data_IF_388860365208
#
_entry.id   IF_388860365208
#
_cell.length_a   1.000
_cell.length_b   1.000
_cell.length_c   1.000
_cell.angle_alpha   90.00
_cell.angle_beta   90.00
_cell.angle_gamma   90.00
#
_symmetry.space_group_name_H-M   'P 1'
#
loop_
_entity.id
_entity.type
_entity.pdbx_description
1 polymer ?
#
# COMPACT_ATOMS: atom_id res chain seq x y z
N UNK A 1 2.09 11.59 -2.27
CA UNK A 1 1.65 9.82 -2.20
C UNK A 1 1.28 9.54 -0.84
N UNK A 2 0.03 8.89 -0.98
CA UNK A 2 -0.62 8.17 -0.34
C UNK A 2 -0.69 6.71 -0.43
N UNK A 3 -0.95 6.36 1.15
CA UNK A 3 -0.67 4.76 1.73
C UNK A 3 -2.13 4.69 1.61
N UNK A 4 -2.70 3.15 1.19
CA UNK A 4 -4.13 2.73 2.02
C UNK A 4 -4.56 1.53 1.79
N UNK A 5 -4.94 0.90 2.18
CA UNK A 5 -5.51 -0.47 2.45
C UNK A 5 -6.81 -0.85 2.38
N UNK A 6 -7.23 -1.59 1.59
CA UNK A 6 -8.73 -2.07 0.85
C UNK A 6 -9.14 -3.19 2.05
N UNK A 7 -10.63 -3.28 2.25
CA UNK A 7 -11.29 -4.24 2.77
C UNK A 7 -12.39 -4.94 2.20
N UNK A 8 -12.44 -6.69 1.68
CA UNK A 8 -12.99 -7.24 0.79
C UNK A 8 -13.71 -8.88 1.47
N UNK A 9 -14.86 -9.02 1.58
CA UNK A 9 -15.85 -10.45 1.45
C UNK A 9 -15.49 -10.50 0.16
N UNK A 10 -15.72 -11.84 -0.03
CA UNK A 10 -15.39 -13.22 -1.32
C UNK A 10 -16.43 -14.26 -2.07
N UNK A 11 -16.41 -13.87 -3.52
CA UNK A 11 -17.13 -14.93 -4.32
C UNK A 11 -17.17 -14.88 -5.53
N UNK A 12 -16.73 -15.59 -6.24
CA UNK A 12 -16.59 -16.00 -7.96
C UNK A 12 -16.02 -15.42 -9.03
N UNK A 13 -15.63 -15.77 -10.38
CA UNK A 13 -14.74 -15.27 -11.06
C UNK A 13 -15.19 -15.39 -12.34
N UNK A 14 -14.60 -14.68 -13.69
CA UNK A 14 -15.18 -14.54 -14.53
C UNK A 14 -14.11 -15.49 -16.14
N UNK A 15 -14.47 -15.27 -16.93
CA UNK A 15 -14.02 -16.57 -18.02
C UNK A 15 -12.87 -16.21 -19.16
N UNK A 16 -12.47 -16.71 -19.98
CA UNK A 16 -10.72 -16.59 -20.69
C UNK A 16 -11.64 -16.21 -21.89
N UNK A 17 -10.19 -15.50 -22.86
CA UNK A 17 -10.44 -15.04 -24.77
C UNK A 17 -8.90 -16.06 -24.75
N UNK A 18 -8.63 -16.14 -25.71
CA UNK A 18 -8.00 -17.04 -26.72
C UNK A 18 -6.82 -16.08 -27.55
N UNK A 19 -5.75 -17.09 -27.28
CA UNK A 19 -4.30 -17.11 -28.04
C UNK A 19 -3.93 -16.79 -30.09
N UNK A 20 -3.51 -15.95 -30.14
CA UNK A 20 -2.60 -16.32 -31.30
C UNK A 20 -1.31 -16.09 -31.57
N UNK A 21 -0.64 -16.90 -32.34
CA UNK A 21 0.94 -16.92 -32.71
C UNK A 21 1.49 -16.41 -33.61
N UNK A 22 2.92 -15.87 -33.15
CA UNK A 22 3.77 -15.33 -34.73
C UNK A 22 5.22 -15.22 -33.93
N UNK A 23 6.01 -15.62 -34.91
CA UNK A 23 7.51 -16.54 -34.72
C UNK A 23 8.49 -15.09 -33.71
N UNK A 24 9.39 -15.35 -33.67
CA UNK A 24 9.91 -15.19 -32.60
C UNK A 24 10.82 -13.80 -32.30
N UNK A 25 10.02 -12.76 -32.65
CA UNK A 25 10.61 -11.35 -32.39
C UNK A 25 10.88 -11.49 -30.78
N UNK A 26 11.36 -10.21 -30.36
CA UNK A 26 11.68 -9.75 -28.92
C UNK A 26 10.77 -10.50 -27.79
N UNK A 27 9.70 -10.42 -28.32
CA UNK A 27 8.29 -10.62 -27.44
C UNK A 27 8.53 -12.03 -26.86
N UNK A 28 9.40 -13.24 -27.36
CA UNK A 28 9.89 -14.57 -26.83
C UNK A 28 10.45 -14.53 -26.18
N UNK A 29 12.05 -14.03 -26.17
CA UNK A 29 12.91 -13.24 -24.85
C UNK A 29 12.46 -13.07 -23.87
N UNK A 30 11.15 -11.58 -23.88
CA UNK A 30 10.53 -11.57 -22.90
C UNK A 30 9.45 -12.37 -22.01
N UNK A 31 8.79 -13.52 -23.14
CA UNK A 31 8.27 -14.27 -22.41
C UNK A 31 8.85 -15.04 -21.63
N UNK A 32 9.75 -15.28 -22.26
CA UNK A 32 10.76 -16.57 -21.82
C UNK A 32 12.03 -16.52 -20.21
N UNK A 33 12.46 -14.50 -20.17
CA UNK A 33 12.87 -14.30 -19.00
C UNK A 33 11.90 -13.71 -18.05
N UNK A 34 10.30 -12.82 -18.62
CA UNK A 34 9.86 -11.89 -17.38
C UNK A 34 8.63 -12.89 -17.15
N UNK A 35 8.05 -13.88 -17.79
CA UNK A 35 6.91 -14.12 -17.83
C UNK A 35 6.71 -15.74 -17.45
N UNK A 36 7.11 -15.58 -15.81
CA UNK A 36 7.03 -16.39 -14.35
C UNK A 36 5.45 -16.60 -14.30
N UNK A 37 5.12 -18.44 -13.33
CA UNK A 37 4.77 -18.82 -13.43
C UNK A 37 4.02 -18.06 -11.94
N UNK A 38 3.33 -17.81 -11.08
CA UNK A 38 3.01 -17.99 -9.51
C UNK A 38 3.55 -19.10 -9.05
N UNK A 39 4.91 -18.70 -7.67
CA UNK A 39 5.08 -19.84 -7.36
C UNK A 39 4.36 -19.54 -5.88
N UNK A 40 4.03 -20.98 -5.89
CA UNK A 40 3.03 -20.47 -3.86
C UNK A 40 3.80 -21.99 -3.36
N UNK A 41 4.53 -21.16 -2.20
CA UNK A 41 5.24 -21.89 -0.98
C UNK A 41 4.27 -23.16 -0.52
N UNK A 42 2.99 -22.65 -0.01
CA UNK A 42 2.55 -23.28 0.92
C UNK A 42 1.55 -24.37 -0.06
N UNK A 43 1.64 -25.87 0.43
CA UNK A 43 1.17 -27.02 -0.36
C UNK A 43 -0.93 -26.58 -0.58
N UNK A 44 -1.22 -26.47 1.05
CA UNK A 44 -2.86 -25.87 0.91
C UNK A 44 -2.91 -24.81 0.03
N UNK A 45 -2.27 -23.58 -0.02
CA UNK A 45 -3.06 -22.27 -0.77
C UNK A 45 -2.80 -22.89 -2.50
N UNK A 46 -1.87 -23.53 -2.50
CA UNK A 46 -1.54 -24.12 -4.11
C UNK A 46 -2.62 -24.56 -4.36
N UNK A 47 -2.83 -25.92 -3.37
CA UNK A 47 -4.45 -26.63 -4.04
C UNK A 47 -5.65 -25.75 -4.28
N UNK A 48 -5.94 -24.79 -3.22
CA UNK A 48 -7.09 -23.71 -3.27
C UNK A 48 -6.97 -23.01 -4.52
N UNK A 49 -5.95 -22.56 -4.64
CA UNK A 49 -5.64 -21.49 -6.16
C UNK A 49 -6.30 -22.43 -7.20
N UNK A 50 -5.30 -23.63 -7.30
CA UNK A 50 -5.39 -24.34 -8.44
C UNK A 50 -6.84 -25.23 -8.84
N UNK A 51 -7.74 -24.74 -7.53
CA UNK A 51 -9.30 -25.55 -8.02
C UNK A 51 -10.04 -24.07 -7.70
N UNK A 52 -9.79 -23.35 -7.14
CA UNK A 52 -11.07 -21.98 -7.22
C UNK A 52 -10.35 -20.96 -8.27
N UNK A 53 -9.05 -21.22 -8.89
CA UNK A 53 -8.66 -19.92 -9.26
C UNK A 53 -7.33 -20.34 -10.22
N UNK A 54 -7.89 -21.84 -11.09
CA UNK A 54 -7.01 -22.37 -11.91
C UNK A 54 -6.66 -21.27 -13.12
N UNK A 55 -7.40 -20.37 -13.46
CA UNK A 55 -7.10 -19.19 -14.90
C UNK A 55 -5.42 -18.63 -14.28
N UNK A 56 -6.08 -18.47 -12.92
CA UNK A 56 -4.68 -17.52 -12.13
C UNK A 56 -3.30 -18.01 -12.05
N UNK A 57 -3.34 -19.94 -11.47
CA UNK A 57 -1.97 -20.54 -11.45
C UNK A 57 -1.50 -20.83 -12.35
N UNK A 58 -2.24 -21.14 -13.90
CA UNK A 58 -1.81 -21.29 -14.90
C UNK A 58 -1.48 -20.67 -16.01
N UNK A 59 -2.03 -19.16 -15.61
CA UNK A 59 -2.19 -17.88 -16.28
C UNK A 59 -0.55 -17.48 -16.52
N UNK A 60 0.12 -17.10 -17.65
CA UNK A 60 1.56 -16.16 -17.83
C UNK A 60 0.90 -15.16 -17.42
N UNK A 61 1.25 -13.98 -16.59
CA UNK A 61 1.34 -12.87 -16.46
C UNK A 61 2.02 -11.81 -17.47
N UNK A 62 1.86 -11.91 -18.25
CA UNK A 62 2.22 -11.00 -19.52
C UNK A 62 2.46 -9.13 -18.77
N UNK A 63 3.78 -8.71 -18.26
CA UNK A 63 4.28 -7.12 -17.87
C UNK A 63 3.58 -6.63 -19.32
N UNK A 64 3.31 -5.32 -19.16
CA UNK A 64 2.89 -4.67 -20.54
C UNK A 64 4.49 -4.63 -21.04
N UNK A 65 4.57 -5.11 -22.05
CA UNK A 65 5.84 -4.78 -23.14
C UNK A 65 7.02 -3.04 -23.09
N UNK A 66 6.26 -2.38 -22.53
CA UNK A 66 7.26 -1.55 -22.72
C UNK A 66 7.82 -1.13 -21.17
N UNK A 67 7.73 -1.97 -19.87
CA UNK A 67 8.09 -2.25 -18.81
C UNK A 67 8.90 -3.37 -18.62
N UNK A 68 10.11 -3.54 -19.14
CA UNK A 68 11.22 -4.39 -19.28
C UNK A 68 11.80 -3.95 -17.62
N UNK A 69 11.13 -3.80 -16.56
CA UNK A 69 11.36 -4.39 -14.75
C UNK A 69 10.47 -4.14 -14.39
N UNK A 70 10.12 -4.75 -12.86
CA UNK A 70 9.19 -4.68 -11.76
C UNK A 70 9.38 -3.25 -11.59
N UNK A 71 10.29 -2.36 -11.48
CA UNK A 71 10.44 -1.13 -10.99
C UNK A 71 9.83 -0.13 -11.80
N UNK A 72 9.49 -0.54 -13.39
CA UNK A 72 9.03 0.51 -14.14
C UNK A 72 7.69 0.86 -14.88
N UNK A 73 7.74 -0.69 -14.01
CA UNK A 73 5.67 -0.68 -13.80
C UNK A 73 4.78 0.13 -12.54
N UNK A 74 6.27 0.28 -11.11
CA UNK A 74 5.56 1.46 -10.40
C UNK A 74 5.62 2.94 -10.78
N UNK A 75 6.34 3.40 -12.12
CA UNK A 75 7.04 4.12 -12.36
C UNK A 75 5.46 4.66 -13.18
N UNK A 76 4.99 3.64 -14.20
CA UNK A 76 3.91 4.28 -15.73
C UNK A 76 2.52 3.90 -14.67
N UNK A 77 2.83 3.34 -13.69
CA UNK A 77 1.57 3.65 -12.55
C UNK A 77 1.30 5.38 -12.30
N UNK A 78 2.17 6.38 -12.21
CA UNK A 78 1.91 7.38 -11.66
C UNK A 78 1.42 7.93 -12.66
N UNK A 79 1.71 8.02 -14.31
CA UNK A 79 0.64 8.85 -15.19
C UNK A 79 -0.63 8.14 -15.31
N UNK A 80 -0.53 6.48 -15.67
CA UNK A 80 -1.64 5.66 -15.63
C UNK A 80 -2.66 6.38 -14.18
N UNK A 81 -2.54 6.59 -13.45
CA UNK A 81 -3.55 6.90 -12.40
C UNK A 81 -4.55 7.69 -12.69
N UNK A 82 -3.55 8.98 -14.16
CA UNK A 82 -4.47 10.23 -13.99
C UNK A 82 -5.66 9.88 -14.84
N UNK A 83 -5.16 8.51 -15.81
CA UNK A 83 -6.27 8.12 -16.60
C UNK A 83 -7.45 7.24 -16.21
N UNK A 84 -7.14 6.08 -14.96
CA UNK A 84 -8.23 5.95 -14.04
C UNK A 84 -9.11 6.40 -14.11
N UNK A 85 -10.73 5.44 -14.53
CA UNK A 85 -12.05 6.46 -14.46
C UNK A 85 -12.31 6.78 -12.72
N UNK A 86 -12.84 8.20 -12.65
CA UNK A 86 -13.51 8.54 -11.28
C UNK A 86 -14.53 7.41 -10.38
N UNK A 87 -14.43 6.83 -9.49
CA UNK A 87 -15.39 6.01 -8.86
C UNK A 87 -16.37 7.09 -7.60
N UNK A 88 -17.42 6.86 -7.77
CA UNK A 88 -18.11 7.32 -6.47
C UNK A 88 -17.59 6.62 -5.34
N UNK A 89 -17.42 7.85 -4.67
CA UNK A 89 -17.42 7.02 -2.98
C UNK A 89 -17.62 8.17 -2.21
N UNK A 90 -17.59 7.63 -0.50
CA UNK A 90 -17.98 8.97 0.33
C UNK A 90 -16.78 8.61 1.09
N UNK A 91 -16.47 9.61 1.32
CA UNK A 91 -15.33 10.14 2.23
C UNK A 91 -15.66 10.20 3.74
N UNK A 92 -15.74 9.49 4.77
CA UNK A 92 -15.53 9.69 6.14
C UNK A 92 -14.18 10.23 6.58
N UNK A 93 -13.96 11.26 7.51
CA UNK A 93 -12.86 11.05 8.38
C UNK A 93 -13.36 10.74 9.54
N UNK A 94 -12.43 10.11 10.27
CA UNK A 94 -12.36 8.99 11.41
C UNK A 94 -11.15 9.98 12.43
N UNK A 95 -11.58 10.51 13.71
CA UNK A 95 -11.11 11.27 14.50
C UNK A 95 -10.60 9.92 15.70
N UNK A 96 -8.79 9.69 15.49
CA UNK A 96 -8.22 8.90 16.28
C UNK A 96 -8.55 9.27 17.85
N UNK A 97 -8.23 8.42 18.51
CA UNK A 97 -8.12 8.77 20.04
C UNK A 97 -6.99 9.73 20.54
N UNK A 98 -6.01 10.17 19.45
CA UNK A 98 -4.45 11.33 19.67
C UNK A 98 -5.06 12.44 19.29
N UNK A 99 -6.67 12.38 18.93
CA UNK A 99 -6.87 13.45 17.90
C UNK A 99 -6.29 13.65 16.19
N UNK A 100 -5.59 12.53 16.28
CA UNK A 100 -5.61 12.56 14.57
C UNK A 100 -6.56 12.45 13.45
N UNK A 101 -6.07 12.79 12.37
CA UNK A 101 -7.05 12.58 11.24
C UNK A 101 -6.94 11.46 10.24
N UNK A 102 -7.65 10.63 10.02
CA UNK A 102 -7.34 9.84 8.66
C UNK A 102 -8.85 9.49 8.18
N UNK A 103 -8.58 9.39 6.56
CA UNK A 103 -10.05 9.11 5.84
C UNK A 103 -10.31 8.21 5.48
N UNK A 104 -11.45 7.34 5.41
CA UNK A 104 -12.12 6.13 5.03
C UNK A 104 -12.95 6.71 3.93
N UNK A 105 -12.36 5.96 2.64
CA UNK A 105 -13.63 6.50 1.03
C UNK A 105 -14.26 5.35 1.01
N UNK A 106 -15.14 4.80 1.01
CA UNK A 106 -16.42 4.08 1.36
C UNK A 106 -16.82 3.78 -0.18
N UNK A 107 -16.66 2.66 -1.38
CA UNK A 107 -17.49 2.52 -2.27
C UNK A 107 -18.39 1.89 -1.73
N UNK A 108 -19.95 1.89 -2.50
CA UNK A 108 -20.96 1.50 -3.08
C UNK A 108 -22.13 1.32 -1.77
N UNK A 109 -21.23 3.13 -1.56
CA UNK A 109 -23.08 3.52 -0.38
C UNK A 109 -23.68 4.31 -1.20
N UNK A 110 -25.09 4.40 -1.27
CA UNK A 110 -25.97 5.40 -2.11
C UNK A 110 -26.27 6.55 -1.95
N UNK A 111 -25.45 7.21 -1.14
CA UNK A 111 -24.93 8.77 -0.56
C UNK A 111 -24.02 9.65 -1.69
N UNK A 112 -24.99 10.54 -2.02
CA UNK A 112 -23.76 11.77 -2.42
C UNK A 112 -22.38 11.66 -1.62
N UNK A 113 -21.24 11.62 -2.18
CA UNK A 113 -20.01 11.84 -1.95
C UNK A 113 -19.31 12.85 -2.16
N UNK A 114 -17.98 13.09 -1.54
CA UNK A 114 -17.03 14.13 -1.77
C UNK A 114 -16.62 13.55 -2.91
N UNK A 115 -15.91 14.29 -4.20
CA UNK A 115 -14.94 13.76 -5.03
C UNK A 115 -13.34 14.06 -4.83
N UNK A 116 -13.32 13.59 -3.36
CA UNK A 116 -11.59 13.81 -2.96
C UNK A 116 -10.94 12.74 -3.61
N UNK A 117 -9.56 12.77 -4.38
CA UNK A 117 -8.90 11.99 -5.15
C UNK A 117 -8.71 10.94 -4.20
N UNK A 118 -9.42 9.64 -3.87
CA UNK A 118 -8.92 8.42 -3.46
C UNK A 118 -7.82 8.00 -3.60
N UNK A 119 -6.83 6.84 -3.41
CA UNK A 119 -6.05 6.71 -4.54
C UNK A 119 -6.89 5.45 -5.29
N UNK A 120 -6.38 6.25 -6.60
CA UNK A 120 -7.25 5.46 -8.07
C UNK A 120 -6.87 3.96 -8.30
N UNK A 121 -5.64 3.31 -8.17
CA UNK A 121 -5.43 1.84 -8.70
C UNK A 121 -6.47 0.79 -8.05
N UNK A 122 -6.56 0.72 -6.51
CA UNK A 122 -7.41 -0.46 -6.26
C UNK A 122 -8.81 -0.10 -5.74
N UNK A 123 -9.49 1.26 -5.84
CA UNK A 123 -10.89 1.47 -6.17
C UNK A 123 -11.73 0.80 -7.18
N UNK A 124 -11.23 1.34 -8.11
CA UNK A 124 -11.42 0.30 -9.66
C UNK A 124 -11.72 -1.32 -9.73
N UNK A 125 -10.12 -1.64 -8.98
CA UNK A 125 -10.53 -2.79 -8.46
C UNK A 125 -11.02 -3.38 -7.79
N UNK A 126 -11.55 -2.93 -6.48
CA UNK A 126 -12.37 -3.35 -5.64
C UNK A 126 -14.04 -3.47 -6.35
N UNK A 127 -14.24 -2.31 -7.31
CA UNK A 127 -15.61 -1.90 -7.69
C UNK A 127 -16.09 -2.83 -8.87
N UNK A 128 -15.02 -3.22 -9.37
CA UNK A 128 -15.09 -4.48 -10.18
C UNK A 128 -14.85 -5.65 -9.84
N UNK A 129 -14.68 -5.79 -8.83
CA UNK A 129 -15.20 -7.15 -7.92
C UNK A 129 -16.41 -7.20 -6.84
N UNK A 130 -17.42 -5.52 -7.12
CA UNK A 130 -18.30 -5.91 -6.44
C UNK A 130 -18.69 -5.92 -5.23
N UNK A 131 -17.70 -6.00 -4.07
CA UNK A 131 -17.98 -6.05 -2.57
C UNK A 131 -18.16 -4.83 -2.16
N UNK A 132 -18.38 -4.53 -0.96
CA UNK A 132 -18.56 -3.59 -0.08
C UNK A 132 -17.20 -3.49 -0.02
N UNK A 133 -16.38 -2.02 0.42
CA UNK A 133 -15.21 -2.08 0.28
C UNK A 133 -14.79 -0.23 0.75
N UNK A 134 -13.96 -0.24 1.58
CA UNK A 134 -13.03 1.17 1.59
C UNK A 134 -11.54 0.88 1.56
N UNK A 135 -11.18 2.58 1.47
CA UNK A 135 -10.43 2.68 1.41
C UNK A 135 -9.56 3.77 2.39
N UNK A 136 -8.79 2.92 3.66
CA UNK A 136 -8.26 3.82 4.44
C UNK A 136 -7.00 4.78 3.70
N UNK A 137 -7.09 5.81 3.86
CA UNK A 137 -6.07 7.00 3.72
C UNK A 137 -5.56 7.22 5.51
N UNK A 138 -4.25 7.41 5.20
CA UNK A 138 -3.31 7.90 6.63
C UNK A 138 -3.35 9.21 7.00
N UNK A 139 -2.94 9.74 7.72
CA UNK A 139 -2.81 11.30 7.89
C UNK A 139 -1.79 11.99 7.12
N UNK A 140 -1.92 12.94 6.95
CA UNK A 140 -1.26 13.55 5.56
C UNK A 140 -1.56 12.82 4.17
N UNK A 141 -2.00 12.05 4.15
CA UNK A 141 -2.51 10.79 2.90
C UNK A 141 -3.60 11.32 2.45
N UNK A 142 -4.32 11.31 0.63
CA UNK A 142 -5.57 11.65 0.71
C UNK A 142 -5.97 12.77 0.55
N UNK A 143 -5.55 13.79 0.87
CA UNK A 143 -5.96 14.84 1.31
C UNK A 143 -6.71 15.04 2.65
N UNK A 144 -6.27 14.31 3.53
CA UNK A 144 -6.76 14.21 4.62
C UNK A 144 -5.77 15.59 6.08
N UNK A 145 -6.96 16.18 6.45
CA UNK A 145 -6.15 17.41 7.22
C UNK A 145 -5.15 17.31 7.80
N UNK A 146 -4.42 17.44 8.47
CA UNK A 146 -3.22 17.12 9.51
C UNK A 146 -3.60 18.10 10.75
N UNK A 147 -4.15 17.92 11.78
CA UNK A 147 -4.33 18.38 12.75
C UNK A 147 -3.32 18.92 13.95
N UNK A 148 -1.71 18.05 13.31
CA UNK A 148 -0.98 18.47 14.26
C UNK A 148 0.36 17.36 13.34
N UNK A 149 2.02 17.49 13.81
CA UNK A 149 2.46 17.26 12.93
C UNK A 149 2.85 15.79 13.07
N UNK A 150 2.35 14.98 13.41
CA UNK A 150 2.65 13.55 13.43
C UNK A 150 1.59 13.17 12.10
N UNK A 151 2.69 12.34 11.22
CA UNK A 151 2.07 11.77 9.90
C UNK A 151 2.31 10.29 10.15
N UNK A 152 1.14 9.39 9.69
CA UNK A 152 0.94 8.04 8.98
C UNK A 152 2.30 7.89 8.14
N UNK A 153 3.07 6.68 9.18
CA UNK A 153 4.26 5.55 8.68
C UNK A 153 4.09 4.26 8.53
N UNK A 154 5.07 3.61 8.17
CA UNK A 154 4.93 2.24 7.93
C UNK A 154 4.46 1.08 9.31
N UNK A 155 4.90 2.15 10.42
CA UNK A 155 4.28 1.61 11.77
C UNK A 155 3.10 1.83 12.60
N UNK A 156 1.93 2.51 12.23
CA UNK A 156 1.05 3.33 12.47
C UNK A 156 0.32 2.50 12.86
N UNK A 157 0.93 1.47 13.24
CA UNK A 157 -0.35 0.36 14.08
C UNK A 157 -1.29 0.49 15.03
N UNK A 158 -1.15 1.74 15.90
CA UNK A 158 -2.42 1.79 16.77
C UNK A 158 -3.15 2.86 15.75
N UNK A 159 -3.19 3.90 14.84
CA UNK A 159 -3.86 4.36 14.01
C UNK A 159 -4.54 3.17 12.91
N UNK A 160 -4.24 2.27 12.59
CA UNK A 160 -4.75 1.57 12.10
C UNK A 160 -5.37 0.43 12.58
N UNK A 161 -5.40 -0.01 13.87
CA UNK A 161 -6.06 -0.64 14.68
C UNK A 161 -7.57 0.13 14.96
N UNK A 162 -7.46 1.03 15.26
CA UNK A 162 -8.25 2.01 15.30
C UNK A 162 -9.63 2.13 14.29
N UNK A 163 -8.90 2.16 12.97
CA UNK A 163 -9.95 1.81 11.94
C UNK A 163 -10.07 0.75 11.66
N UNK A 164 -9.56 -0.27 12.05
CA UNK A 164 -10.11 -1.76 12.13
C UNK A 164 -11.27 -1.90 13.00
N UNK A 165 -11.06 -1.38 14.40
CA UNK A 165 -12.50 -1.28 15.30
C UNK A 165 -13.65 -0.41 14.99
N UNK A 166 -13.11 0.37 14.31
CA UNK A 166 -14.42 1.21 13.91
C UNK A 166 -15.18 0.56 12.75
N UNK A 167 -14.65 -0.03 11.81
CA UNK A 167 -15.44 -1.09 10.79
C UNK A 167 -15.58 -2.01 11.23
N UNK A 168 -15.08 -3.18 12.30
CA UNK A 168 -15.62 -4.01 12.34
C UNK A 168 -16.74 -4.37 13.36
N UNK A 169 -16.85 -2.90 14.05
CA UNK A 169 -18.18 -2.66 15.15
C UNK A 169 -19.60 -2.61 14.42
N UNK A 170 -19.52 -2.04 12.81
CA UNK A 170 -21.27 -2.49 12.36
C UNK A 170 -20.77 -3.62 11.98
N UNK A 171 -19.97 -4.23 11.64
CA UNK A 171 -19.84 -5.43 10.85
C UNK A 171 -19.36 -6.96 11.82
N UNK A 172 -19.70 -7.39 13.17
CA UNK A 172 -19.20 -7.60 13.85
C UNK A 172 -19.31 -9.42 13.63
N UNK A 173 -20.06 -9.73 12.63
CA UNK A 173 -20.11 -11.34 11.96
C UNK A 173 -19.70 -11.17 11.17
N UNK A 174 -18.90 -10.29 9.87
CA UNK A 174 -19.04 -10.54 8.41
C UNK A 174 -17.32 -10.57 8.06
N UNK A 175 -17.11 -11.44 7.33
CA UNK A 175 -15.65 -11.41 7.06
C UNK A 175 -15.30 -10.33 6.32
N UNK A 176 -13.98 -9.98 7.28
CA UNK A 176 -13.37 -8.48 7.11
C UNK A 176 -11.62 -9.35 6.71
N UNK A 177 -11.69 -8.99 5.47
CA UNK A 177 -10.13 -8.78 4.81
C UNK A 177 -9.70 -7.72 4.50
N UNK A 178 -8.24 -7.66 4.92
CA UNK A 178 -7.52 -6.38 4.29
C UNK A 178 -6.53 -6.62 3.36
N UNK A 179 -5.96 -5.69 2.81
CA UNK A 179 -4.99 -5.47 1.60
C UNK A 179 -4.41 -4.24 1.85
N UNK A 180 -3.32 -5.00 1.66
CA UNK A 180 -2.12 -3.68 1.56
C UNK A 180 -0.82 -4.09 0.92
N UNK A 181 -0.58 -2.64 -0.14
CA UNK A 181 0.69 -2.49 -0.99
C UNK A 181 1.32 -1.84 -0.53
N UNK A 182 2.89 -2.36 -0.55
CA UNK A 182 4.11 -1.98 -0.32
C UNK A 182 4.04 -1.39 1.10
N UNK A 183 3.99 0.27 1.51
CA UNK A 183 4.12 0.43 3.10
C UNK A 183 3.14 -0.23 4.06
N UNK A 184 1.62 0.03 2.92
CA UNK A 184 0.38 -0.77 3.84
C UNK A 184 0.13 -1.91 3.69
N UNK A 185 1.30 -3.07 3.27
CA UNK A 185 1.40 -4.26 3.12
C UNK A 185 1.97 -4.53 4.09
N UNK A 186 3.34 -3.46 4.73
CA UNK A 186 4.22 -3.64 5.98
C UNK A 186 2.93 -3.43 7.11
N UNK A 187 2.68 -2.53 7.11
CA UNK A 187 1.89 -1.67 8.10
C UNK A 187 0.75 -2.85 8.10
N UNK A 188 0.00 -3.81 7.51
CA UNK A 188 -0.59 -4.62 7.62
C UNK A 188 -0.50 -5.97 8.53
N UNK A 189 1.13 -6.23 8.15
CA UNK A 189 2.34 -7.18 8.32
C UNK A 189 2.60 -7.13 9.77
N UNK A 190 2.79 -5.86 10.12
CA UNK A 190 3.10 -5.43 11.63
C UNK A 190 1.51 -5.19 12.39
N UNK A 191 0.73 -5.24 12.29
CA UNK A 191 -0.41 -5.12 12.69
C UNK A 191 -1.05 -6.53 13.33
N UNK A 192 -1.02 -7.26 11.53
CA UNK A 192 -0.96 -8.90 12.48
C UNK A 192 -0.25 -9.32 13.57
N UNK A 193 1.07 -8.98 13.10
CA UNK A 193 2.13 -9.92 14.22
C UNK A 193 1.79 -9.12 15.93
N UNK A 194 1.43 -7.24 15.64
CA UNK A 194 1.27 -7.45 17.10
C UNK A 194 0.20 -7.28 17.65
N UNK A 195 -1.01 -7.28 17.03
CA UNK A 195 -2.17 -7.61 17.59
C UNK A 195 -2.80 -8.96 17.80
N UNK A 196 -1.87 -9.78 17.09
CA UNK A 196 -2.14 -11.07 17.34
C UNK A 196 -3.53 -11.82 16.94
N UNK A 197 -4.49 -11.94 18.01
CA UNK A 197 -5.66 -12.44 18.70
C UNK A 197 -6.99 -11.13 18.33
N UNK A 198 -6.68 -10.03 18.75
CA UNK A 198 -7.24 -8.65 18.57
C UNK A 198 -6.95 -7.73 17.49
N UNK A 199 -6.41 -8.45 16.55
CA UNK A 199 -6.16 -7.64 15.00
C UNK A 199 -7.42 -7.71 14.41
N UNK A 200 -8.56 -8.40 14.89
CA UNK A 200 -9.73 -8.08 14.39
C UNK A 200 -10.02 -8.37 12.85
N UNK A 201 -9.33 -8.59 12.24
CA UNK A 201 -9.14 -9.24 10.77
C UNK A 201 -9.52 -10.69 10.66
N UNK A 202 -9.92 -10.86 9.40
CA UNK A 202 -9.99 -12.51 9.22
C UNK A 202 -9.28 -13.00 8.08
N UNK A 203 -9.02 -12.60 7.45
CA UNK A 203 -7.45 -12.89 6.40
C UNK A 203 -6.99 -11.47 6.21
N UNK A 204 -5.73 -11.36 5.41
CA UNK A 204 -4.94 -10.15 4.97
C UNK A 204 -3.91 -10.79 3.44
N UNK A 205 -4.07 -9.90 2.54
CA UNK A 205 -3.48 -9.90 2.01
C UNK A 205 -1.99 -8.64 1.59
N UNK A 206 -0.90 -9.08 1.91
CA UNK A 206 0.02 -8.32 1.64
C UNK A 206 0.77 -8.09 0.14
N UNK A 207 0.72 -7.09 -0.44
CA UNK A 207 1.23 -6.97 -2.18
C UNK A 207 2.70 -6.16 -1.92
N UNK A 208 4.03 -6.93 -2.30
CA UNK A 208 5.45 -6.63 -2.01
C UNK A 208 6.11 -5.50 -1.12
N UNK A 209 5.33 -6.03 0.45
CA UNK A 209 5.85 -5.50 1.48
C UNK A 209 7.28 -5.56 1.47
N UNK A 210 8.03 -4.33 1.88
CA UNK A 210 9.04 -4.16 2.59
C UNK A 210 9.63 -4.39 3.91
N UNK A 211 9.59 -6.20 3.81
CA UNK A 211 9.98 -6.38 5.06
C UNK A 211 11.18 -5.70 6.40
N UNK A 212 11.61 -5.45 5.68
CA UNK A 212 12.59 -4.52 6.35
C UNK A 212 13.09 -3.25 5.74
N UNK A 213 12.23 -2.26 6.13
CA UNK A 213 12.70 -1.06 5.38
C UNK A 213 13.95 -0.27 5.05
N UNK A 214 15.10 -1.10 6.44
CA UNK A 214 16.56 -0.42 6.26
C UNK A 214 17.00 -0.84 4.66
N UNK A 215 16.81 -2.09 4.71
CA UNK A 215 17.14 -2.64 3.09
C UNK A 215 16.19 -1.63 2.16
N UNK A 216 15.53 -1.89 2.07
CA UNK A 216 13.94 -1.11 1.52
C UNK A 216 15.16 0.54 0.93
N UNK A 217 15.07 1.51 2.22
CA UNK A 217 15.59 2.49 2.36
C UNK A 217 17.05 2.83 1.24
N UNK A 218 18.15 1.96 1.43
CA UNK A 218 19.29 1.70 0.91
C UNK A 218 18.50 1.42 -0.72
N UNK A 219 18.06 0.63 -0.83
CA UNK A 219 17.98 0.29 -2.58
C UNK A 219 17.39 1.42 -2.75
N UNK A 220 16.59 2.05 -2.11
CA UNK A 220 15.88 3.57 -2.63
C UNK A 220 16.59 5.11 -2.81
N UNK A 221 17.92 4.85 -2.28
CA UNK A 221 19.01 5.89 -2.02
C UNK A 221 19.95 5.52 -2.95
N UNK A 222 19.90 4.20 -3.85
CA UNK A 222 20.71 4.55 -4.85
C UNK A 222 20.74 5.05 -6.09
N UNK A 223 21.29 5.82 -6.39
CA UNK A 223 21.35 6.89 -7.28
C UNK A 223 21.06 6.74 -8.43
N UNK A 224 21.39 5.32 -9.33
CA UNK A 224 21.39 4.92 -10.48
C UNK A 224 19.80 4.24 -10.84
N UNK A 225 19.64 4.51 -11.99
CA UNK A 225 18.52 3.52 -12.86
C UNK A 225 16.98 4.43 -11.99
N UNK A 226 16.21 3.66 -12.06
CA UNK A 226 14.77 3.87 -11.58
C UNK A 226 14.84 4.03 -10.41
N UNK A 227 15.54 3.78 -9.57
CA UNK A 227 15.50 4.05 -8.06
C UNK A 227 15.62 5.64 -7.72
N UNK A 228 16.10 6.11 -8.43
CA UNK A 228 16.10 7.62 -8.04
C UNK A 228 15.16 8.54 -8.45
N UNK A 229 14.23 8.11 -10.07
CA UNK A 229 13.29 8.68 -10.03
C UNK A 229 11.89 8.08 -9.31
N UNK A 230 12.19 7.21 -8.87
CA UNK A 230 10.68 6.74 -7.73
C UNK A 230 11.40 7.65 -6.50
N UNK A 231 12.25 7.41 -5.98
CA UNK A 231 12.45 8.13 -4.79
C UNK A 231 12.34 9.48 -5.08
N UNK A 232 12.54 10.38 -6.02
CA UNK A 232 12.80 11.37 -5.95
C UNK A 232 11.16 12.02 -6.47
N UNK A 233 9.93 11.01 -7.02
CA UNK A 233 8.59 10.77 -7.22
C UNK A 233 8.32 11.12 -5.97
N UNK A 234 8.53 9.94 -4.87
CA UNK A 234 7.86 9.81 -3.48
C UNK A 234 7.95 10.62 -2.51
N UNK A 235 9.70 10.95 -2.55
CA UNK A 235 9.57 12.63 -1.73
C UNK A 235 9.00 13.65 -2.11
N UNK A 236 8.89 13.56 -3.04
CA UNK A 236 7.78 15.43 -3.99
C UNK A 236 6.69 15.07 -3.61
N UNK A 237 6.48 13.47 -3.65
CA UNK A 237 4.75 13.86 -3.24
C UNK A 237 4.65 13.95 -1.50
N UNK A 238 5.55 13.19 -0.87
CA UNK A 238 5.17 13.44 0.82
C UNK A 238 5.45 15.18 1.01
N UNK A 239 6.42 15.72 0.29
CA UNK A 239 6.60 17.01 0.41
C UNK A 239 5.36 17.94 0.16
N UNK A 240 4.81 18.04 -0.90
CA UNK A 240 3.84 18.72 -1.33
C UNK A 240 2.54 18.14 -0.58
N UNK A 241 2.23 16.94 -0.06
CA UNK A 241 1.59 16.65 1.27
C UNK A 241 1.69 17.53 2.68
N UNK A 242 2.90 17.75 2.74
CA UNK A 242 3.39 18.56 4.17
C UNK A 242 3.49 20.31 3.76
N UNK A 243 3.46 20.52 2.26
CA UNK A 243 3.52 21.66 2.04
C UNK A 243 2.03 22.33 2.21
N UNK A 244 0.73 21.37 1.78
CA UNK A 244 -0.58 21.36 1.82
C UNK A 244 -1.25 22.06 3.61
N UNK A 245 -0.06 21.49 4.59
CA UNK A 245 -0.47 21.52 5.86
C UNK A 245 0.89 22.59 6.35
N UNK A 246 1.24 23.22 5.97
CA UNK A 246 2.62 23.92 6.20
C UNK A 246 2.57 24.93 7.42
N UNK A 247 1.08 25.23 7.44
CA UNK A 247 0.37 26.31 9.09
C UNK A 247 0.74 25.39 10.10
N UNK A 248 0.37 23.85 9.81
CA UNK A 248 0.63 23.00 11.53
C UNK A 248 2.29 22.38 11.64
N UNK A 249 2.92 22.52 10.41
CA UNK A 249 4.35 22.34 10.54
C UNK A 249 5.05 23.31 11.33
N UNK A 250 4.47 24.26 10.35
CA UNK A 250 5.32 25.65 10.91
C UNK A 250 5.20 25.53 12.73
N UNK A 251 4.04 25.52 13.23
CA UNK A 251 3.21 25.42 14.36
C UNK A 251 3.68 25.10 15.73
N UNK A 252 4.19 23.52 15.03
CA UNK A 252 4.29 22.53 15.50
C UNK A 252 5.61 23.05 16.36
N UNK A 253 6.68 23.52 15.60
CA UNK A 253 8.29 24.25 16.34
C UNK A 253 8.83 23.21 16.70
N UNK A 254 8.54 21.90 16.25
CA UNK A 254 9.36 20.50 16.75
C UNK A 254 10.91 20.53 15.32
N UNK A 255 9.82 21.14 14.34
CA UNK A 255 10.57 20.64 12.87
C UNK A 255 10.44 21.95 12.04
N UNK A 256 11.53 22.27 11.37
CA UNK A 256 12.05 23.34 10.46
C UNK A 256 11.27 23.00 9.05
N UNK A 257 10.04 23.64 8.62
CA UNK A 257 9.45 23.60 7.81
C UNK A 257 10.53 23.81 6.34
N UNK A 258 11.17 24.65 6.21
CA UNK A 258 11.82 24.85 5.14
C UNK A 258 13.03 24.00 4.96
N UNK A 259 13.98 23.08 5.48
CA UNK A 259 14.83 22.24 5.53
C UNK A 259 13.92 21.11 4.58
N UNK A 260 12.36 20.77 5.77
CA UNK A 260 12.04 19.89 4.95
C UNK A 260 11.26 20.31 3.31
N UNK A 261 10.72 21.12 3.01
CA UNK A 261 10.53 21.68 1.70
C UNK A 261 11.09 22.02 0.65
N UNK A 262 13.07 21.56 1.21
CA UNK A 262 14.08 21.83 0.27
C UNK A 262 14.37 20.36 0.10
N UNK A 263 13.80 19.07 0.31
CA UNK A 263 14.14 17.85 0.61
C UNK A 263 14.01 16.88 -1.08
N UNK A 264 14.51 16.20 -1.04
CA UNK A 264 14.49 15.88 -2.61
C UNK A 264 14.54 14.23 -2.83
N UNK A 265 14.93 13.56 -1.61
CA UNK A 265 15.26 12.11 -1.36
C UNK A 265 14.58 11.68 -0.11
N UNK A 266 13.88 10.46 -0.23
CA UNK A 266 13.74 10.11 1.04
C UNK A 266 15.06 9.97 2.43
N UNK A 267 15.89 9.81 1.82
CA UNK A 267 17.20 9.92 2.90
C UNK A 267 17.61 11.36 3.76
N UNK A 268 17.14 12.19 2.55
CA UNK A 268 17.20 14.08 3.32
C UNK A 268 15.63 14.02 4.28
N UNK A 269 14.77 13.74 3.82
CA UNK A 269 13.39 13.57 4.53
C UNK A 269 13.27 13.16 5.65
N UNK A 270 13.47 11.97 5.90
CA UNK A 270 13.43 11.02 7.05
C UNK A 270 13.98 11.51 8.87
N UNK A 271 15.34 12.28 8.61
CA UNK A 271 16.18 12.77 9.67
C UNK A 271 15.41 14.19 9.63
N UNK A 272 14.94 14.90 8.78
CA UNK A 272 14.34 16.22 8.87
C UNK A 272 12.80 16.16 9.60
N UNK A 273 12.35 14.92 9.07
CA UNK A 273 10.98 15.27 9.47
C UNK A 273 10.33 14.20 9.94
N UNK A 274 10.35 12.55 8.69
CA UNK A 274 9.81 11.84 9.71
C UNK A 274 9.73 10.79 10.58
N UNK A 275 11.13 10.74 11.32
CA UNK A 275 11.66 10.05 12.79
C UNK A 275 11.56 11.36 13.55
N UNK A 276 11.89 12.58 13.62
CA UNK A 276 11.40 13.86 14.25
C UNK A 276 10.14 14.03 15.04
N UNK A 277 9.04 13.69 13.80
CA UNK A 277 7.60 14.11 13.99
C UNK A 277 6.97 12.87 14.62
N UNK A 278 7.38 11.86 14.73
CA UNK A 278 6.84 10.52 15.36
C UNK A 278 7.21 10.66 16.87
N UNK A 279 8.76 11.61 16.96
CA UNK A 279 9.32 11.21 18.56
C UNK A 279 10.65 10.16 18.42
N UNK A 280 11.30 9.74 17.13
CA UNK A 280 12.18 8.51 17.37
C UNK A 280 13.59 9.50 17.03
N UNK A 281 14.66 9.39 17.94
CA UNK A 281 15.71 9.70 18.07
C UNK A 281 16.79 9.66 16.96
N UNK A 282 16.82 8.93 16.00
CA UNK A 282 17.54 8.48 15.00
C UNK A 282 16.66 7.91 13.85
N UNK A 283 16.83 8.04 12.65
CA UNK A 283 16.47 7.49 11.14
C UNK A 283 16.43 5.78 11.67
N UNK A 284 18.08 5.40 12.09
CA UNK A 284 17.86 4.08 12.14
C UNK A 284 16.63 3.14 13.47
N UNK A 285 16.60 4.15 14.31
CA UNK A 285 15.35 3.76 15.43
C UNK A 285 14.29 3.45 14.61
N UNK A 286 13.69 4.90 13.89
CA UNK A 286 12.73 4.75 12.75
C UNK A 286 12.47 3.50 12.30
N UNK A 287 13.29 3.20 11.24
CA UNK A 287 13.51 2.38 10.25
C UNK A 287 13.62 0.28 10.89
N UNK A 288 14.42 0.46 12.02
CA UNK A 288 14.70 -0.90 12.87
C UNK A 288 13.17 -1.45 13.87
N UNK A 289 12.13 0.04 14.30
CA UNK A 289 11.63 -0.39 14.43
C UNK A 289 9.67 -0.29 14.09
N UNK A 290 10.15 -0.32 12.87
CA UNK A 290 9.03 -0.57 11.11
C UNK A 290 9.78 -1.62 10.67
N UNK A 291 10.58 -2.63 11.15
CA UNK A 291 10.84 -3.88 10.36
C UNK A 291 9.90 -4.83 11.51
N UNK A 292 9.30 -6.18 10.03
CA UNK A 292 8.66 -6.61 10.29
C UNK A 292 8.94 -8.14 10.18
N UNK A 293 10.53 -8.21 9.47
CA UNK A 293 11.07 -9.76 9.38
C UNK A 293 10.63 -10.87 10.27
N UNK A 294 11.35 -10.26 11.68
CA UNK A 294 11.46 -11.16 12.71
C UNK A 294 10.21 -11.25 13.42
N UNK A 295 8.93 -10.89 13.09
CA UNK A 295 7.94 -11.24 13.81
C UNK A 295 7.07 -11.58 12.95
N UNK A 296 7.03 -12.18 11.34
CA UNK A 296 6.35 -12.97 10.95
C UNK A 296 5.40 -14.35 11.52
N UNK A 297 7.12 -14.24 12.09
CA UNK A 297 6.21 -16.12 12.55
C UNK A 297 5.32 -16.15 13.85
N UNK A 298 4.69 -14.85 14.49
CA UNK A 298 3.84 -14.21 15.38
C UNK A 298 2.27 -14.13 14.43
N UNK A 299 2.38 -13.75 13.31
CA UNK A 299 1.15 -13.90 12.86
C UNK A 299 0.29 -15.23 12.62
N UNK A 300 -0.60 -14.87 13.35
CA UNK A 300 -1.88 -15.79 13.77
C UNK A 300 -3.03 -15.63 12.73
N UNK A 301 -3.29 -14.97 12.16
CA UNK A 301 -4.18 -14.61 11.13
C UNK A 301 -4.31 -15.43 9.62
N UNK A 302 -4.88 -16.11 8.57
CA UNK A 302 -4.53 -16.23 7.49
C UNK A 302 -3.96 -14.80 6.57
N UNK A 303 -2.43 -14.91 5.66
CA UNK A 303 -2.13 -13.68 5.41
C UNK A 303 -1.54 -14.66 4.29
N UNK A 304 -1.94 -13.70 2.95
CA UNK A 304 -1.00 -13.97 1.42
C UNK A 304 0.14 -13.07 1.36
N UNK A 305 1.08 -13.65 1.19
CA UNK A 305 2.46 -12.36 0.84
C UNK A 305 2.37 -12.79 -0.68
N UNK A 306 1.93 -11.65 -1.76
CA UNK A 306 2.39 -11.48 -3.05
C UNK A 306 3.66 -10.63 -3.29
N UNK A 307 4.91 -11.44 -3.64
CA UNK A 307 6.19 -10.57 -3.60
C UNK A 307 6.18 -11.04 -5.02
N UNK A 308 7.08 -10.14 -6.05
CA UNK A 308 7.61 -10.08 -6.55
C UNK A 308 9.32 -11.11 -6.96
N UNK A 309 9.14 -12.15 -7.96
CA UNK A 309 10.91 -12.82 -7.78
C UNK A 309 11.96 -11.74 -7.90
N UNK A 310 11.48 -10.41 -8.62
CA UNK A 310 12.52 -9.79 -8.98
C UNK A 310 12.56 -8.69 -8.02
N UNK A 311 12.03 -8.91 -6.60
CA UNK A 311 11.93 -7.88 -5.49
C UNK A 311 13.17 -8.59 -4.97
N UNK A 312 14.26 -8.59 -4.95
CA UNK A 312 15.40 -9.31 -4.49
C UNK A 312 15.88 -7.90 -3.22
#
# INVERSE_FOLDING_TARGET
>A
MRWSMGVVPQSKAPTKSKSLQCPPCAASVYDMLAVRKPVCRSRRLRRFLSVQMEAFVKGYFRTTICSTGAKLQRLVGCPYHRWLPRVNHRRELLVLSDRGLVALDWLNEDRPGSQSRPWRPLLPALAAVGFPGLVVNGRCCGGVPLPGHRITYAASVSDFAEVVSKVRKPYPRECLLAAGVFLGGLLLSLHLCQRGPPAQLDAALAVSPPFEPAVAARTLSNPWGFNRLLNACITRGLVGSLRDSEEVVRVAKVIRADDVFRCWTLASLDPHYAAPAIGFQSVQDFLETSSSEGWLCMVRRPVVFLVSADNR
#
